data_IF_576547887349
#
_entry.id   IF_576547887349
#
_cell.length_a   1.000
_cell.length_b   1.000
_cell.length_c   1.000
_cell.angle_alpha   90.00
_cell.angle_beta   90.00
_cell.angle_gamma   90.00
#
_symmetry.space_group_name_H-M   'P 1'
#
loop_
_entity.id
_entity.type
_entity.pdbx_description
1 polymer ?
#
# COMPACT_ATOMS: atom_id res chain seq x y z
N UNK A 1 -5.91 35.51 -32.65
CA UNK A 1 -4.97 34.32 -33.26
C UNK A 1 -4.20 33.85 -32.27
N UNK A 2 -4.67 33.30 -30.94
CA UNK A 2 -3.81 32.64 -30.22
C UNK A 2 -4.48 31.52 -29.49
N UNK A 3 -5.60 30.31 -30.39
CA UNK A 3 -6.21 29.13 -29.61
C UNK A 3 -5.62 28.06 -30.04
N UNK A 4 -4.56 27.65 -31.36
CA UNK A 4 -4.60 26.38 -31.38
C UNK A 4 -3.28 25.58 -31.48
N UNK A 5 -2.86 25.66 -29.88
CA UNK A 5 -1.46 25.06 -29.31
C UNK A 5 -1.92 24.36 -28.10
N UNK A 6 -3.38 24.42 -27.26
CA UNK A 6 -3.17 23.40 -26.00
C UNK A 6 -3.83 22.08 -26.43
N UNK A 7 -3.88 21.36 -27.53
CA UNK A 7 -4.03 19.93 -27.58
C UNK A 7 -3.16 18.67 -27.96
N UNK A 8 -1.63 19.33 -27.54
CA UNK A 8 -1.21 18.27 -27.61
C UNK A 8 -0.35 17.52 -25.72
N UNK A 9 -1.14 18.64 -25.06
CA UNK A 9 -0.69 18.58 -23.65
C UNK A 9 -1.31 17.43 -23.18
N UNK A 10 -2.68 16.93 -23.05
CA UNK A 10 -3.00 16.13 -22.60
C UNK A 10 -2.93 14.66 -22.93
N UNK A 11 -2.24 13.88 -21.72
CA UNK A 11 -1.93 12.63 -22.07
C UNK A 11 -3.01 11.23 -21.32
N UNK A 12 -3.35 10.54 -22.04
CA UNK A 12 -4.06 9.54 -22.03
C UNK A 12 -3.54 7.93 -21.33
N UNK A 13 -3.08 7.63 -20.43
CA UNK A 13 -2.85 6.80 -19.86
C UNK A 13 -4.18 5.65 -19.91
N UNK A 14 -4.27 4.61 -20.30
CA UNK A 14 -5.31 3.61 -19.97
C UNK A 14 -5.18 2.04 -19.99
N UNK A 15 -5.76 1.61 -19.41
CA UNK A 15 -5.95 -0.15 -18.99
C UNK A 15 -7.53 -0.39 -20.36
N UNK A 16 -7.46 -1.38 -20.06
CA UNK A 16 -8.93 -2.31 -20.52
C UNK A 16 -10.39 -1.23 -20.64
N UNK A 17 -10.83 -0.70 -19.36
CA UNK A 17 -11.57 -0.41 -19.34
C UNK A 17 -11.58 1.01 -18.59
N UNK A 18 -10.40 1.34 -18.25
CA UNK A 18 -10.10 3.18 -17.42
C UNK A 18 -8.97 3.98 -18.38
N UNK A 19 -9.51 4.65 -17.93
CA UNK A 19 -8.66 6.08 -18.71
C UNK A 19 -8.19 7.55 -17.48
N UNK A 20 -6.44 7.27 -16.83
CA UNK A 20 -6.48 8.10 -16.19
C UNK A 20 -5.60 9.51 -17.22
N UNK A 21 -6.46 10.46 -17.13
CA UNK A 21 -6.35 11.82 -18.05
C UNK A 21 -5.23 12.70 -17.24
N UNK A 22 -4.03 12.94 -17.88
CA UNK A 22 -2.98 14.46 -17.38
C UNK A 22 -2.59 15.23 -18.58
N UNK A 23 -2.79 16.78 -18.02
CA UNK A 23 -2.49 17.32 -18.67
C UNK A 23 -1.03 18.12 -18.42
N UNK A 24 -0.01 18.25 -19.22
CA UNK A 24 1.35 17.54 -19.03
C UNK A 24 1.96 19.15 -19.75
N UNK A 25 1.43 20.31 -19.92
CA UNK A 25 1.68 21.30 -20.39
C UNK A 25 3.23 21.76 -20.17
N UNK A 26 4.25 21.73 -20.85
CA UNK A 26 5.50 22.06 -20.18
C UNK A 26 5.61 23.61 -19.64
N UNK A 27 6.00 23.88 -18.67
CA UNK A 27 6.29 25.28 -17.94
C UNK A 27 5.07 25.51 -17.16
N UNK A 28 4.01 24.57 -16.94
CA UNK A 28 2.53 24.44 -16.01
C UNK A 28 3.02 23.45 -14.92
N UNK A 29 1.90 23.32 -14.20
CA UNK A 29 1.76 22.52 -13.02
C UNK A 29 1.24 21.07 -14.09
N UNK A 30 1.51 19.55 -13.76
CA UNK A 30 1.11 18.72 -14.03
C UNK A 30 -0.23 18.70 -13.29
N UNK A 31 -1.10 18.25 -14.24
CA UNK A 31 -2.86 17.90 -13.80
C UNK A 31 -3.13 16.63 -14.05
N UNK A 32 -4.24 15.99 -13.46
CA UNK A 32 -4.91 14.94 -13.46
C UNK A 32 -6.37 15.58 -13.92
N UNK A 33 -6.61 15.20 -14.58
CA UNK A 33 -7.85 15.88 -15.63
C UNK A 33 -9.26 15.27 -15.45
N UNK A 34 -8.67 13.41 -15.31
CA UNK A 34 -9.85 12.57 -15.76
C UNK A 34 -9.43 11.53 -15.08
N UNK A 35 -9.74 10.54 -13.96
CA UNK A 35 -9.86 9.05 -13.43
C UNK A 35 -11.13 8.71 -13.63
N UNK A 36 -11.43 7.07 -14.18
CA UNK A 36 -12.82 6.58 -14.54
C UNK A 36 -12.79 5.97 -15.96
N UNK A 37 -14.28 5.47 -16.12
CA UNK A 37 -14.11 4.67 -17.47
C UNK A 37 -13.21 5.36 -18.93
N UNK A 38 -12.90 4.26 -19.52
CA UNK A 38 -12.29 4.98 -21.02
C UNK A 38 -12.44 5.94 -21.98
N UNK A 39 -11.80 6.71 -21.93
CA UNK A 39 -12.23 7.83 -22.91
C UNK A 39 -10.99 7.90 -23.97
N UNK A 40 -11.00 7.73 -25.21
CA UNK A 40 -10.20 7.65 -26.20
C UNK A 40 -9.82 9.17 -27.21
N UNK A 41 -10.81 10.25 -27.08
CA UNK A 41 -10.55 11.56 -27.58
C UNK A 41 -10.16 12.33 -26.48
N UNK A 42 -9.17 13.18 -26.43
CA UNK A 42 -8.82 13.94 -25.33
C UNK A 42 -9.57 15.18 -25.32
N UNK A 43 -10.07 15.48 -26.39
CA UNK A 43 -11.06 16.80 -26.95
C UNK A 43 -12.24 16.99 -26.35
N UNK A 44 -13.08 15.80 -26.07
CA UNK A 44 -13.99 16.03 -24.87
C UNK A 44 -13.65 16.64 -23.64
N UNK A 45 -12.55 16.92 -23.04
CA UNK A 45 -11.93 17.09 -21.63
C UNK A 45 -12.08 18.92 -21.70
N UNK A 46 -11.11 19.17 -22.58
CA UNK A 46 -11.44 20.62 -22.93
C UNK A 46 -12.98 21.17 -23.24
N UNK A 47 -13.72 20.28 -24.25
CA UNK A 47 -14.66 20.75 -24.78
C UNK A 47 -15.86 20.84 -23.87
N UNK A 48 -15.84 19.60 -22.49
CA UNK A 48 -16.08 19.78 -21.33
C UNK A 48 -16.24 20.97 -20.29
N UNK A 49 -15.00 22.00 -20.80
CA UNK A 49 -14.18 22.57 -19.56
C UNK A 49 -13.79 22.58 -18.56
N UNK A 50 -13.20 20.56 -18.53
CA UNK A 50 -12.45 20.15 -17.81
C UNK A 50 -11.23 20.76 -17.37
N UNK A 51 -10.27 21.39 -16.66
CA UNK A 51 -9.14 21.90 -17.01
C UNK A 51 -8.54 20.89 -15.59
N UNK A 52 -8.74 20.21 -15.22
CA UNK A 52 -8.13 18.98 -13.54
C UNK A 52 -6.87 19.84 -12.74
N UNK A 53 -7.04 19.27 -12.02
CA UNK A 53 -6.24 19.44 -10.57
C UNK A 53 -4.79 18.92 -10.48
N UNK A 54 -4.01 20.03 -9.68
CA UNK A 54 -2.21 19.40 -9.83
C UNK A 54 -2.49 18.25 -9.58
N UNK A 55 -1.38 17.66 -10.11
CA UNK A 55 -1.19 16.13 -10.18
C UNK A 55 -0.32 15.71 -8.31
N UNK A 56 0.23 16.57 -7.93
CA UNK A 56 1.43 16.48 -7.08
C UNK A 56 0.99 17.91 -6.07
N UNK A 57 0.15 18.38 -5.32
CA UNK A 57 0.58 19.52 -4.75
C UNK A 57 1.47 19.24 -3.71
N UNK A 58 2.32 20.60 -3.72
CA UNK A 58 3.85 20.79 -2.73
C UNK A 58 3.12 22.22 -2.10
N UNK A 59 4.06 22.17 -0.94
CA UNK A 59 3.94 23.29 -0.21
C UNK A 59 4.12 24.71 -0.21
N UNK A 60 3.50 25.56 -0.68
CA UNK A 60 3.60 27.38 -1.37
C UNK A 60 2.38 27.44 -2.25
N UNK A 61 2.32 26.54 -3.24
CA UNK A 61 0.85 26.73 -4.14
C UNK A 61 -0.09 27.28 -3.47
N UNK A 62 -0.62 28.04 -4.13
CA UNK A 62 -2.34 28.56 -3.85
C UNK A 62 -3.66 27.53 -4.14
N UNK A 63 -3.92 27.08 -2.92
CA UNK A 63 -5.15 26.06 -3.26
C UNK A 63 -5.59 25.64 -2.02
N UNK A 64 -6.71 24.86 -2.32
CA UNK A 64 -7.45 24.44 -0.57
C UNK A 64 -7.09 23.00 -0.49
N UNK A 65 -6.36 21.94 -1.64
CA UNK A 65 -6.04 20.69 -1.22
C UNK A 65 -4.90 20.77 -0.64
N UNK A 66 -4.86 19.84 0.51
CA UNK A 66 -3.67 19.39 1.52
C UNK A 66 -2.63 18.83 0.53
N UNK A 67 -1.30 19.01 0.94
CA UNK A 67 -0.04 19.04 0.20
C UNK A 67 0.29 17.43 -0.11
N UNK A 68 0.77 17.42 -0.41
CA UNK A 68 1.65 16.10 -0.76
C UNK A 68 2.90 16.02 -0.58
N UNK A 69 3.82 16.91 -0.97
CA UNK A 69 5.01 17.33 -0.67
C UNK A 69 5.16 18.45 0.35
N UNK A 70 5.86 18.52 1.39
CA UNK A 70 6.37 19.50 2.03
C UNK A 70 8.48 19.90 1.90
N UNK A 71 8.79 20.24 1.84
CA UNK A 71 10.14 20.65 1.96
C UNK A 71 10.98 21.66 2.83
N UNK A 72 11.81 21.35 3.53
CA UNK A 72 12.52 22.43 4.03
C UNK A 72 13.95 22.24 3.52
N UNK A 73 13.90 23.43 2.63
CA UNK A 73 15.01 23.76 1.80
C UNK A 73 16.33 24.35 2.68
N UNK A 74 17.53 24.69 2.40
CA UNK A 74 18.93 24.64 3.39
C UNK A 74 18.77 26.41 3.52
N UNK A 75 17.91 27.16 3.16
CA UNK A 75 17.83 28.59 3.75
C UNK A 75 16.67 28.45 5.02
N UNK A 76 16.37 27.82 4.93
CA UNK A 76 14.51 27.77 6.17
C UNK A 76 13.26 27.90 5.09
N UNK A 77 13.88 28.16 4.19
CA UNK A 77 11.78 28.23 2.77
C UNK A 77 11.72 26.63 2.33
N UNK A 78 10.22 27.03 2.80
CA UNK A 78 9.34 25.38 2.60
C UNK A 78 8.39 25.79 1.37
N UNK A 79 9.01 26.61 0.58
CA UNK A 79 8.03 26.93 -0.83
C UNK A 79 8.47 26.09 -2.08
N UNK A 80 7.28 25.55 -2.63
CA UNK A 80 7.79 24.77 -3.56
C UNK A 80 6.84 25.02 -4.76
N UNK A 81 7.71 25.59 -5.92
CA UNK A 81 6.71 25.80 -7.43
C UNK A 81 7.46 24.72 -8.66
N UNK A 82 6.46 23.76 -8.38
CA UNK A 82 6.91 22.34 -9.46
C UNK A 82 6.24 23.06 -10.95
N UNK A 83 6.89 23.01 -11.96
CA UNK A 83 6.50 22.61 -13.68
C UNK A 83 7.51 21.54 -13.91
N UNK A 84 6.10 21.19 -15.11
CA UNK A 84 6.48 20.26 -16.16
C UNK A 84 7.74 20.76 -16.18
N UNK A 85 9.12 20.01 -17.16
CA UNK A 85 10.15 20.45 -18.01
C UNK A 85 10.03 19.09 -18.95
N UNK A 86 10.15 17.85 -18.72
CA UNK A 86 9.53 16.93 -19.70
C UNK A 86 8.71 15.63 -19.10
N UNK A 87 8.17 14.54 -20.02
CA UNK A 87 7.74 13.78 -19.59
C UNK A 87 8.07 12.13 -20.71
N UNK A 88 7.98 11.29 -20.52
CA UNK A 88 8.59 10.36 -21.33
C UNK A 88 7.06 9.50 -21.21
N UNK A 89 6.84 7.83 -22.11
CA UNK A 89 6.43 6.77 -22.25
C UNK A 89 7.51 5.29 -22.25
N UNK A 90 7.35 4.38 -21.57
CA UNK A 90 8.08 3.35 -21.50
C UNK A 90 6.68 2.23 -22.12
N UNK A 91 6.80 1.18 -23.02
CA UNK A 91 6.00 0.10 -23.00
C UNK A 91 6.50 -0.72 -22.13
N UNK A 92 5.89 -2.14 -21.53
CA UNK A 92 6.22 -3.26 -20.68
C UNK A 92 4.99 -4.05 -21.21
N UNK A 93 5.31 -5.41 -21.02
CA UNK A 93 4.65 -6.36 -21.84
C UNK A 93 3.07 -6.44 -21.52
N UNK A 94 2.57 -5.88 -20.46
CA UNK A 94 1.25 -5.79 -20.21
C UNK A 94 0.29 -4.12 -19.66
N UNK A 95 1.04 -3.14 -20.17
CA UNK A 95 1.06 -2.14 -20.40
C UNK A 95 2.63 -0.63 -20.53
N UNK A 96 1.56 0.72 -20.19
CA UNK A 96 2.89 1.49 -20.48
C UNK A 96 3.21 2.03 -19.08
N UNK A 97 4.47 2.89 -18.87
CA UNK A 97 4.85 3.36 -17.88
C UNK A 97 5.08 4.98 -18.31
N UNK A 98 3.97 5.84 -17.36
CA UNK A 98 4.60 6.73 -17.79
C UNK A 98 5.34 7.48 -16.76
N UNK A 99 6.51 8.26 -16.86
CA UNK A 99 7.07 9.09 -16.27
C UNK A 99 7.24 10.50 -17.18
N UNK A 100 6.76 11.80 -15.28
CA UNK A 100 7.01 13.23 -16.07
C UNK A 100 7.19 13.63 -15.01
N UNK A 101 8.94 14.42 -15.28
CA UNK A 101 9.75 15.51 -14.79
C UNK A 101 9.43 16.52 -14.31
N UNK A 102 9.20 17.01 -13.46
CA UNK A 102 8.94 17.86 -12.41
C UNK A 102 10.21 18.61 -12.07
N UNK A 103 10.53 20.53 -12.10
CA UNK A 103 11.94 20.66 -11.09
C UNK A 103 10.71 21.95 -10.60
N UNK A 104 11.65 22.38 -9.50
CA UNK A 104 10.73 23.53 -8.59
C UNK A 104 11.84 24.97 -9.68
N UNK A 105 11.26 26.06 -9.53
CA UNK A 105 11.23 27.01 -10.46
C UNK A 105 12.80 27.72 -9.86
N UNK A 106 12.93 27.72 -8.26
CA UNK A 106 13.80 27.85 -7.75
C UNK A 106 14.82 27.56 -7.34
N UNK A 107 14.46 26.43 -6.65
CA UNK A 107 15.37 25.65 -5.83
C UNK A 107 15.57 24.10 -6.43
N UNK A 108 16.92 23.84 -6.46
CA UNK A 108 17.12 21.96 -7.32
C UNK A 108 17.25 21.43 -6.67
N UNK A 109 15.54 21.20 -6.66
CA UNK A 109 15.09 20.14 -6.65
C UNK A 109 13.81 19.58 -8.03
N UNK A 110 13.85 18.14 -8.15
CA UNK A 110 13.48 17.59 -9.20
C UNK A 110 12.57 16.54 -8.34
N UNK A 111 11.23 16.37 -9.09
CA UNK A 111 10.29 15.71 -8.84
C UNK A 111 9.94 14.20 -10.43
N UNK A 112 9.90 13.32 -10.12
CA UNK A 112 9.30 12.39 -10.81
C UNK A 112 8.10 11.64 -10.37
N UNK A 113 7.17 12.27 -11.20
CA UNK A 113 5.95 11.11 -11.09
C UNK A 113 5.68 10.07 -11.91
N UNK A 114 5.30 8.83 -11.40
CA UNK A 114 5.53 7.59 -12.14
C UNK A 114 4.06 7.31 -12.10
N UNK A 115 3.53 6.61 -13.50
CA UNK A 115 2.09 5.92 -13.58
C UNK A 115 2.28 5.09 -14.41
N UNK A 116 1.96 3.86 -13.88
CA UNK A 116 1.97 1.99 -14.44
C UNK A 116 1.02 1.78 -14.77
N UNK A 117 0.46 1.36 -15.73
CA UNK A 117 -0.67 1.11 -16.44
C UNK A 117 -0.96 -0.98 -16.26
N UNK A 118 -1.57 -1.44 -15.91
CA UNK A 118 -1.68 -3.17 -16.31
C UNK A 118 -2.90 -3.14 -16.81
N UNK A 119 -3.20 -3.23 -18.23
CA UNK A 119 -4.23 -3.03 -19.12
C UNK A 119 -5.34 -4.18 -18.69
N UNK A 120 -4.96 -5.87 -18.44
CA UNK A 120 -6.30 -6.56 -18.27
C UNK A 120 -6.83 -6.31 -16.71
N UNK A 121 -5.93 -6.04 -15.99
CA UNK A 121 -6.55 -5.71 -14.28
C UNK A 121 -7.07 -4.25 -13.79
N UNK A 122 -7.18 -3.48 -14.87
CA UNK A 122 -7.84 -2.37 -14.94
C UNK A 122 -6.65 -1.59 -13.66
N UNK A 123 -5.92 -2.00 -13.62
CA UNK A 123 -4.95 -1.06 -12.44
C UNK A 123 -3.70 -0.62 -12.83
N UNK A 124 -4.04 1.08 -12.16
CA UNK A 124 -2.79 1.93 -12.49
C UNK A 124 -1.79 1.77 -11.19
N UNK A 125 -0.48 1.73 -10.61
CA UNK A 125 0.24 2.41 -9.99
C UNK A 125 0.80 3.32 -10.17
N UNK A 126 1.09 4.46 -9.05
CA UNK A 126 1.60 5.38 -8.87
C UNK A 126 2.57 5.73 -7.67
N UNK A 127 3.85 6.17 -7.86
CA UNK A 127 4.83 6.80 -6.98
C UNK A 127 5.90 7.90 -7.52
N UNK A 128 6.52 8.10 -6.50
CA UNK A 128 7.18 9.16 -6.59
C UNK A 128 8.64 9.13 -6.42
N UNK A 129 9.30 9.80 -6.82
CA UNK A 129 10.74 9.89 -6.65
C UNK A 129 11.52 11.69 -6.65
N UNK A 130 11.81 11.82 -4.99
CA UNK A 130 12.20 13.39 -5.16
C UNK A 130 13.78 13.63 -4.97
N UNK A 131 14.58 14.34 -5.81
CA UNK A 131 15.99 14.21 -5.75
C UNK A 131 16.09 15.68 -5.43
N UNK A 132 17.31 15.80 -4.71
CA UNK A 132 18.04 17.09 -4.27
C UNK A 132 19.36 17.26 -5.17
N UNK A 133 19.09 18.15 -6.55
CA UNK A 133 20.10 18.54 -6.99
C UNK A 133 20.70 19.40 -6.48
N UNK A 134 20.36 19.91 -4.89
CA UNK A 134 21.41 21.02 -4.83
C UNK A 134 22.92 20.58 -4.04
N UNK A 135 23.44 21.68 -3.56
CA UNK A 135 24.33 21.76 -2.79
C UNK A 135 24.31 21.63 -1.04
N UNK A 136 23.24 21.58 -0.89
CA UNK A 136 23.55 21.50 0.67
C UNK A 136 22.24 20.31 0.44
N UNK A 137 22.30 19.59 1.83
CA UNK A 137 20.72 18.89 2.32
C UNK A 137 19.69 19.68 2.40
N UNK A 138 18.37 18.86 2.22
CA UNK A 138 17.09 19.47 2.37
C UNK A 138 16.12 18.46 3.18
N UNK A 139 15.50 19.27 4.21
CA UNK A 139 14.67 18.29 5.01
C UNK A 139 13.49 17.62 4.50
N UNK A 140 13.02 16.45 4.09
CA UNK A 140 11.20 16.06 3.57
C UNK A 140 10.64 15.87 4.56
N UNK A 141 9.08 16.76 4.87
CA UNK A 141 8.89 16.38 6.21
C UNK A 141 7.13 15.69 5.65
N UNK A 142 6.85 15.80 4.25
CA UNK A 142 6.02 15.21 3.72
C UNK A 142 6.72 14.47 2.63
N UNK A 143 5.50 13.47 2.29
CA UNK A 143 6.17 12.96 1.01
C UNK A 143 5.25 11.48 0.34
N UNK A 144 4.15 12.28 0.03
CA UNK A 144 3.30 11.20 -0.33
C UNK A 144 3.31 10.45 -1.49
N UNK A 145 3.34 9.12 -1.72
CA UNK A 145 3.41 8.60 -2.51
C UNK A 145 2.49 9.29 -4.43
N UNK A 146 1.18 9.28 -4.06
CA UNK A 146 0.64 10.12 -4.82
C UNK A 146 -0.85 10.94 -4.55
N UNK A 147 -1.56 12.11 -4.92
CA UNK A 147 -2.83 12.18 -5.02
C UNK A 147 -3.59 12.41 -6.06
N UNK A 148 -4.77 12.11 -5.72
CA UNK A 148 -5.56 11.47 -6.59
C UNK A 148 -7.18 12.64 -6.48
N UNK A 149 -6.93 13.66 -7.58
CA UNK A 149 -8.51 14.44 -7.25
C UNK A 149 -9.49 13.75 -8.04
N UNK A 150 -10.57 14.09 -7.12
CA UNK A 150 -11.93 13.10 -7.18
C UNK A 150 -12.73 14.51 -7.83
N UNK A 151 -13.13 14.03 -8.93
CA UNK A 151 -14.41 14.94 -9.04
C UNK A 151 -15.89 14.58 -8.07
N UNK A 152 -16.22 15.87 -7.44
CA UNK A 152 -17.22 15.61 -5.70
C UNK A 152 -18.57 15.15 -6.41
N UNK A 153 -19.03 14.67 -5.46
CA UNK A 153 -20.46 14.14 -5.53
C UNK A 153 -20.92 13.55 -4.21
N UNK A 154 -21.60 12.73 -4.37
CA UNK A 154 -22.00 11.81 -3.14
C UNK A 154 -21.13 10.73 -2.90
N UNK A 155 -19.78 11.17 -1.92
CA UNK A 155 -18.95 10.53 -1.85
C UNK A 155 -18.43 9.96 -0.62
N UNK A 156 -18.81 8.17 -0.67
CA UNK A 156 -18.12 7.47 0.30
C UNK A 156 -17.42 6.90 0.67
N UNK A 157 -16.88 6.40 1.74
CA UNK A 157 -15.55 5.35 2.02
C UNK A 157 -16.21 4.28 2.75
N UNK A 158 -15.13 3.36 1.92
CA UNK A 158 -14.90 1.86 2.82
C UNK A 158 -13.77 1.69 3.16
N UNK A 159 -13.48 1.39 4.46
CA UNK A 159 -12.30 0.77 5.27
C UNK A 159 -12.60 0.13 5.91
N UNK A 160 -11.36 -1.09 5.99
CA UNK A 160 -11.07 -1.91 7.10
C UNK A 160 -10.19 -1.83 8.07
N UNK A 161 -11.16 -2.33 9.38
CA UNK A 161 -10.48 -2.35 10.64
C UNK A 161 -10.69 -3.22 11.56
N UNK A 162 -10.36 -3.40 12.64
CA UNK A 162 -10.10 -4.68 13.76
C UNK A 162 -9.28 -4.81 14.92
N UNK A 163 -9.58 -5.78 15.04
CA UNK A 163 -8.58 -5.92 16.51
C UNK A 163 -8.08 -8.13 16.36
N UNK A 164 -7.61 -8.38 17.42
CA UNK A 164 -7.19 -9.97 17.62
C UNK A 164 -8.66 -10.67 17.74
N UNK A 165 -8.91 -11.16 17.10
CA UNK A 165 -10.13 -12.12 16.88
C UNK A 165 -11.87 -11.58 16.39
N UNK A 166 -11.13 -10.22 15.69
CA UNK A 166 -12.17 -9.54 15.38
C UNK A 166 -11.56 -8.81 14.21
N UNK A 167 -10.76 -9.16 13.33
CA UNK A 167 -10.29 -8.64 12.05
C UNK A 167 -11.24 -8.42 10.69
N UNK A 168 -10.59 -7.47 9.61
CA UNK A 168 -11.33 -7.10 8.64
C UNK A 168 -12.73 -6.48 8.63
N UNK A 169 -13.05 -6.03 9.33
CA UNK A 169 -14.29 -5.57 9.47
C UNK A 169 -14.24 -4.33 8.77
N UNK A 170 -15.45 -3.88 8.14
CA UNK A 170 -15.81 -3.05 7.29
C UNK A 170 -16.42 -1.77 7.76
N UNK A 171 -15.99 -0.37 7.46
CA UNK A 171 -16.66 1.02 8.48
C UNK A 171 -16.89 1.77 6.89
N UNK A 172 -17.99 2.00 7.03
CA UNK A 172 -18.63 2.05 5.53
C UNK A 172 -19.25 3.79 6.12
N UNK A 173 -18.84 5.23 5.32
CA UNK A 173 -18.89 6.42 5.50
C UNK A 173 -19.23 7.21 4.90
N UNK A 174 -20.37 8.28 4.70
CA UNK A 174 -19.52 9.50 4.00
C UNK A 174 -18.92 10.26 4.07
N UNK A 175 -18.07 10.77 3.12
CA UNK A 175 -17.73 11.42 3.02
C UNK A 175 -17.63 13.01 3.68
N UNK A 176 -17.65 13.79 4.73
CA UNK A 176 -18.32 14.87 5.26
C UNK A 176 -16.98 15.98 4.59
N UNK A 177 -17.53 17.28 4.65
CA UNK A 177 -16.47 18.53 4.56
C UNK A 177 -15.30 18.35 6.04
N UNK A 178 -14.08 18.88 5.72
CA UNK A 178 -12.97 18.39 6.54
C UNK A 178 -12.01 17.14 6.02
N UNK A 179 -10.79 16.69 6.84
CA UNK A 179 -10.08 15.85 6.10
C UNK A 179 -10.96 14.17 6.94
N UNK A 180 -10.91 13.17 6.47
CA UNK A 180 -10.74 11.83 6.64
C UNK A 180 -9.22 11.58 6.81
N UNK A 181 -9.09 10.93 8.06
CA UNK A 181 -7.34 10.30 7.72
C UNK A 181 -7.77 8.56 8.57
N UNK A 182 -7.21 7.75 7.73
CA UNK A 182 -6.65 6.30 8.30
C UNK A 182 -5.20 6.03 8.24
N UNK A 183 -4.97 6.05 9.25
CA UNK A 183 -3.12 5.85 9.63
C UNK A 183 -3.25 4.62 10.12
N UNK A 184 -1.42 4.28 10.00
CA UNK A 184 -1.27 3.26 11.25
C UNK A 184 0.12 4.03 11.85
N UNK A 185 0.53 3.85 13.40
CA UNK A 185 1.90 4.29 13.82
C UNK A 185 2.17 3.59 14.53
N UNK A 186 1.94 2.01 14.31
CA UNK A 186 2.56 0.78 15.05
C UNK A 186 3.36 -0.13 14.20
N UNK A 187 4.43 0.86 13.29
CA UNK A 187 5.82 0.53 12.78
C UNK A 187 5.26 -0.59 12.14
N UNK A 188 6.17 -1.44 12.21
CA UNK A 188 6.51 -3.18 11.52
C UNK A 188 5.41 -3.71 10.83
N UNK A 189 4.44 -3.75 12.26
CA UNK A 189 3.36 -4.36 11.85
C UNK A 189 1.81 -2.72 12.18
N UNK A 190 1.96 -3.57 10.77
CA UNK A 190 0.32 -3.13 9.46
C UNK A 190 -0.68 -3.86 10.47
N UNK A 191 -1.20 -3.59 11.16
CA UNK A 191 -1.73 -4.34 12.26
C UNK A 191 -3.53 -4.13 12.03
N UNK A 192 -3.94 -4.80 12.48
CA UNK A 192 -5.69 -4.96 12.29
C UNK A 192 -6.41 -3.70 12.37
N UNK A 193 -6.02 -2.54 13.42
CA UNK A 193 -6.68 -1.56 13.54
C UNK A 193 -7.00 -0.71 12.37
N UNK A 194 -6.20 -0.56 11.75
CA UNK A 194 -6.18 0.20 10.49
C UNK A 194 -5.44 -0.52 9.09
N UNK A 195 -6.15 -0.75 7.63
CA UNK A 195 -5.37 -1.04 6.69
C UNK A 195 -5.05 -0.50 6.02
N UNK A 196 -3.98 0.07 4.71
CA UNK A 196 -3.25 0.88 4.06
C UNK A 196 -4.22 0.82 2.35
N UNK A 197 -5.23 0.13 2.55
CA UNK A 197 -6.43 0.26 1.68
C UNK A 197 -7.89 0.76 2.09
N UNK A 198 -8.49 1.49 0.46
CA UNK A 198 -9.50 1.92 0.60
C UNK A 198 -10.37 2.13 -0.50
N UNK A 199 -11.57 1.91 -0.70
CA UNK A 199 -12.69 1.77 -1.44
C UNK A 199 -13.44 3.45 -1.06
N UNK A 200 -13.55 4.00 -2.14
CA UNK A 200 -14.34 5.63 -2.75
C UNK A 200 -15.08 5.32 -3.44
N UNK A 201 -16.48 5.42 -3.14
CA UNK A 201 -17.54 5.40 -3.97
C UNK A 201 -18.12 6.60 -4.20
N UNK A 202 -18.27 6.60 -5.31
CA UNK A 202 -18.88 8.21 -6.05
C UNK A 202 -20.38 8.42 -6.53
N UNK A 203 -21.14 7.49 -6.08
CA UNK A 203 -22.66 7.40 -6.66
C UNK A 203 -23.43 7.59 -5.21
N UNK A 204 -22.92 7.61 -3.80
CA UNK A 204 -23.96 7.53 -2.72
C UNK A 204 -23.43 6.29 -1.99
N UNK A 205 -23.95 5.72 -0.76
CA UNK A 205 -23.62 4.54 -0.26
C UNK A 205 -23.29 3.47 -0.95
N UNK A 206 -22.07 2.80 -1.00
CA UNK A 206 -21.80 1.78 -2.26
C UNK A 206 -22.21 0.57 -2.22
N UNK A 207 -22.64 0.11 -2.72
CA UNK A 207 -23.15 -1.27 -3.43
C UNK A 207 -22.14 -2.47 -3.75
N UNK A 208 -22.10 -3.60 -3.88
CA UNK A 208 -21.44 -4.62 -3.81
C UNK A 208 -21.62 -5.02 -5.53
N UNK A 209 -22.48 -4.68 -6.35
CA UNK A 209 -22.69 -4.79 -7.69
C UNK A 209 -22.87 -3.45 -8.67
N UNK A 210 -23.03 -2.52 -8.42
CA UNK A 210 -23.36 -1.77 -9.14
C UNK A 210 -22.72 0.19 -8.28
N UNK A 211 -22.53 0.59 -9.72
CA UNK A 211 -21.76 2.40 -8.65
C UNK A 211 -20.11 2.56 -9.56
N UNK A 212 -19.79 3.74 -9.48
CA UNK A 212 -18.38 3.93 -9.70
C UNK A 212 -18.04 3.99 -8.41
N UNK A 213 -16.72 3.44 -8.63
CA UNK A 213 -16.19 2.95 -7.29
C UNK A 213 -14.56 3.42 -7.42
N UNK A 214 -13.31 4.25 -7.18
CA UNK A 214 -11.90 4.00 -6.99
C UNK A 214 -11.48 3.18 -5.68
N UNK A 215 -10.84 2.07 -5.92
CA UNK A 215 -10.20 1.30 -4.98
C UNK A 215 -8.76 1.76 -5.06
N UNK A 216 -8.31 1.65 -3.96
CA UNK A 216 -6.54 2.40 -3.34
C UNK A 216 -5.95 1.47 -2.36
N UNK A 217 -4.98 0.86 -2.77
CA UNK A 217 -3.76 0.29 -1.45
C UNK A 217 -2.71 0.78 -1.61
N UNK A 218 -1.76 1.16 -0.65
CA UNK A 218 -0.72 1.95 -0.37
C UNK A 218 -0.11 0.64 -0.07
N UNK A 219 1.48 0.28 -1.24
CA UNK A 219 2.36 -0.91 -1.37
C UNK A 219 3.15 -0.41 0.09
N UNK A 220 3.04 -0.76 1.57
CA UNK A 220 3.89 -0.50 2.50
C UNK A 220 3.60 -1.03 3.51
N UNK A 221 4.68 -1.52 4.20
CA UNK A 221 4.22 -2.39 5.37
C UNK A 221 4.78 -1.73 6.78
N UNK A 222 5.04 -0.68 6.54
CA UNK A 222 4.95 0.53 7.84
C UNK A 222 3.86 1.60 8.33
N UNK A 223 4.45 2.60 9.09
CA UNK A 223 3.39 3.42 9.20
C UNK A 223 2.84 4.32 8.02
N UNK A 224 2.10 4.64 7.94
CA UNK A 224 1.39 5.31 6.62
C UNK A 224 -0.11 6.01 6.77
N UNK A 225 -0.52 6.43 6.08
CA UNK A 225 -1.71 7.88 6.10
C UNK A 225 -2.04 7.49 4.92
N UNK A 226 -3.39 7.41 4.89
CA UNK A 226 -4.29 7.64 3.67
C UNK A 226 -5.16 8.89 4.26
N UNK A 227 -5.66 9.80 3.14
CA UNK A 227 -6.42 10.95 3.74
C UNK A 227 -7.41 11.51 2.80
N UNK A 228 -8.11 11.50 3.03
CA UNK A 228 -9.40 12.46 2.17
C UNK A 228 -9.78 13.52 2.59
N UNK A 229 -9.89 14.47 1.42
CA UNK A 229 -10.27 15.92 2.12
C UNK A 229 -11.58 16.16 1.17
N UNK A 230 -12.69 16.46 1.88
CA UNK A 230 -13.58 17.31 0.98
C UNK A 230 -14.05 18.92 1.51
N UNK A 231 -13.66 19.66 0.29
CA UNK A 231 -14.13 21.14 0.91
C UNK A 231 -15.04 21.47 -0.44
N UNK A 232 -15.06 23.00 -0.50
CA UNK A 232 -15.99 23.87 -1.13
C UNK A 232 -15.61 23.35 -2.39
N UNK A 233 -14.84 23.04 -2.84
CA UNK A 233 -14.47 22.56 -4.39
C UNK A 233 -15.51 21.77 -5.07
N UNK A 234 -15.13 22.18 -6.55
CA UNK A 234 -15.60 20.62 -7.05
C UNK A 234 -15.01 19.51 -7.23
N UNK A 235 -14.37 19.36 -6.37
CA UNK A 235 -13.20 18.32 -6.51
C UNK A 235 -13.11 17.82 -4.55
N UNK A 236 -13.03 16.23 -4.50
CA UNK A 236 -12.37 16.35 -3.47
C UNK A 236 -11.18 15.77 -3.43
N UNK A 237 -10.31 14.90 -2.72
CA UNK A 237 -8.71 15.24 -2.51
C UNK A 237 -8.62 13.49 -1.82
N UNK A 238 -7.95 12.88 -2.84
CA UNK A 238 -7.51 11.44 -2.03
C UNK A 238 -5.58 11.17 -2.01
N UNK A 239 -4.82 11.39 -0.81
CA UNK A 239 -3.30 11.24 -0.75
C UNK A 239 -3.21 10.13 0.28
N UNK A 240 -2.16 9.30 -0.29
CA UNK A 240 -1.29 8.07 0.52
C UNK A 240 -0.05 8.13 0.76
N UNK A 241 0.83 8.30 1.28
CA UNK A 241 2.05 8.04 1.53
C UNK A 241 2.51 7.22 3.10
N UNK A 242 3.88 6.94 3.08
CA UNK A 242 4.14 7.30 4.50
C UNK A 242 3.69 7.88 5.39
N UNK A 243 3.60 7.63 6.74
CA UNK A 243 2.84 8.67 7.73
C UNK A 243 4.19 9.59 8.02
N UNK A 244 3.72 10.72 7.96
CA UNK A 244 4.54 12.09 8.02
C UNK A 244 5.02 12.07 9.35
N UNK A 245 4.02 11.77 10.68
CA UNK A 245 4.33 11.29 12.09
C UNK A 245 5.65 11.23 12.83
N UNK A 246 6.58 11.50 13.40
CA UNK A 246 7.60 11.21 13.58
C UNK A 246 8.85 10.22 12.27
N UNK A 247 8.56 11.45 11.17
CA UNK A 247 9.04 10.69 10.26
C UNK A 247 9.70 11.98 9.41
N UNK A 248 11.01 12.01 9.36
CA UNK A 248 12.07 13.10 8.71
C UNK A 248 12.65 12.63 7.76
N UNK A 249 13.06 12.42 6.37
CA UNK A 249 14.11 12.38 5.56
C UNK A 249 14.85 13.51 5.69
N UNK A 250 16.26 13.42 6.00
CA UNK A 250 17.20 14.03 5.20
C UNK A 250 17.84 13.82 3.70
N UNK A 251 17.75 14.50 2.85
CA UNK A 251 18.65 14.10 1.53
C UNK A 251 19.28 14.91 1.78
N UNK A 252 20.44 14.23 1.34
CA UNK A 252 21.83 14.59 1.14
C UNK A 252 22.08 15.21 -0.43
N UNK A 253 23.02 16.14 -0.66
CA UNK A 253 23.04 16.50 -1.95
C UNK A 253 23.40 15.10 -3.18
N UNK A 254 22.51 15.38 -4.08
CA UNK A 254 22.83 14.49 -5.01
C UNK A 254 21.60 12.97 -4.87
N UNK A 255 21.17 13.25 -3.50
CA UNK A 255 20.45 11.63 -3.06
C UNK A 255 18.87 12.08 -3.64
N UNK A 256 18.29 11.01 -3.76
CA UNK A 256 16.95 10.83 -4.25
C UNK A 256 15.96 9.75 -3.75
N UNK A 257 14.66 10.41 -2.74
CA UNK A 257 14.02 9.31 -2.00
C UNK A 257 12.81 8.73 -2.92
N UNK A 258 12.78 7.43 -2.93
CA UNK A 258 11.65 6.92 -3.85
C UNK A 258 11.13 6.29 -3.12
N UNK A 259 9.31 6.88 -2.94
CA UNK A 259 7.96 7.01 -2.22
C UNK A 259 7.69 5.18 -2.15
N UNK A 260 6.50 4.49 -2.01
CA UNK A 260 6.19 2.81 -1.44
C UNK A 260 5.11 3.69 -2.93
N UNK A 261 5.33 2.59 -3.17
CA UNK A 261 3.80 2.36 -4.77
C UNK A 261 2.44 2.25 -4.22
N UNK A 262 1.59 3.25 -4.58
CA UNK A 262 -0.04 3.26 -4.31
C UNK A 262 -0.14 2.78 -5.70
N UNK A 263 -1.09 1.46 -5.72
CA UNK A 263 -1.81 0.71 -6.51
C UNK A 263 -3.34 1.52 -6.66
N UNK A 264 -3.74 1.91 -7.41
CA UNK A 264 -5.18 2.25 -7.91
C UNK A 264 -6.00 1.71 -9.18
N UNK A 265 -7.39 1.37 -8.71
CA UNK A 265 -8.06 0.78 -9.84
C UNK A 265 -10.12 1.68 -9.96
N UNK A 266 -10.14 1.53 -10.85
CA UNK A 266 -11.81 2.08 -10.85
C UNK A 266 -12.34 0.94 -11.72
N UNK A 267 -13.73 1.33 -10.97
CA UNK A 267 -15.13 0.08 -11.28
C UNK A 267 -15.89 0.99 -11.31
N UNK A 268 -16.93 0.67 -12.52
CA UNK A 268 -18.29 1.01 -12.86
C UNK A 268 -19.64 0.24 -12.22
N UNK A 269 -18.56 -1.60 -11.74
CA UNK A 269 -19.64 -2.61 -11.12
C UNK A 269 -19.44 -2.74 -10.12
N UNK A 270 -19.52 -1.51 -9.05
CA UNK A 270 -19.16 -1.60 -7.44
C UNK A 270 -17.98 -1.95 -6.82
N UNK A 271 -17.88 -2.15 -5.57
CA UNK A 271 -17.51 -2.19 -4.79
C UNK A 271 -16.57 -4.09 -5.28
N UNK A 272 -17.78 -4.46 -5.58
CA UNK A 272 -17.19 -6.51 -6.08
C UNK A 272 -16.25 -6.19 -7.40
N UNK A 273 -16.67 -5.27 -8.43
CA UNK A 273 -15.64 -5.28 -9.60
C UNK A 273 -14.29 -4.63 -9.03
N UNK A 274 -14.42 -3.34 -8.34
CA UNK A 274 -12.94 -2.75 -7.83
C UNK A 274 -12.14 -4.06 -7.31
N UNK A 275 -12.74 -4.64 -6.34
CA UNK A 275 -12.13 -6.08 -5.78
C UNK A 275 -11.27 -6.82 -6.32
N UNK A 276 -12.62 -7.43 -7.48
CA UNK A 276 -11.68 -8.41 -8.12
C UNK A 276 -10.82 -8.20 -8.91
N UNK A 277 -10.51 -6.24 -9.51
CA UNK A 277 -9.58 -5.89 -10.15
C UNK A 277 -8.54 -6.11 -9.64
N UNK A 278 -8.14 -5.98 -7.89
CA UNK A 278 -6.88 -5.95 -6.97
C UNK A 278 -6.73 -7.17 -7.12
N UNK A 279 -7.94 -8.22 -7.04
CA UNK A 279 -7.31 -10.01 -7.16
C UNK A 279 -6.80 -10.60 -8.41
N UNK A 280 -7.43 -10.04 -9.60
CA UNK A 280 -6.15 -10.41 -10.46
C UNK A 280 -4.99 -10.00 -10.71
N UNK A 281 -4.40 -8.68 -10.19
CA UNK A 281 -3.61 -7.73 -9.94
C UNK A 281 -2.30 -8.59 -9.37
N UNK A 282 -3.16 -8.98 -7.91
CA UNK A 282 -2.39 -9.33 -6.61
C UNK A 282 -1.84 -10.68 -7.19
N UNK A 283 -2.71 -11.79 -7.64
CA UNK A 283 -1.93 -12.98 -7.99
C UNK A 283 -0.82 -13.16 -9.43
N UNK A 284 -1.19 -12.27 -10.09
CA UNK A 284 0.10 -11.82 -11.35
C UNK A 284 0.93 -10.90 -11.08
N UNK A 285 0.73 -9.82 -9.97
CA UNK A 285 1.99 -9.33 -10.02
C UNK A 285 2.39 -9.22 -8.47
N UNK A 286 2.00 -9.58 -7.81
CA UNK A 286 2.24 -9.22 -6.44
C UNK A 286 2.31 -10.83 -5.23
N UNK A 287 1.84 -11.82 -5.26
CA UNK A 287 1.58 -12.73 -4.71
C UNK A 287 2.56 -13.51 -5.65
N UNK A 288 3.81 -14.35 -4.95
CA UNK A 288 4.73 -15.37 -5.29
C UNK A 288 3.42 -16.91 -5.81
N UNK A 289 3.73 -17.34 -6.87
CA UNK A 289 2.71 -18.28 -7.40
C UNK A 289 1.34 -18.42 -7.12
N UNK A 290 0.98 -16.92 -7.29
CA UNK A 290 -0.28 -16.25 -6.78
C UNK A 290 -1.33 -17.11 -7.94
N UNK A 291 -1.05 -17.81 -8.90
CA UNK A 291 -1.71 -18.83 -9.78
C UNK A 291 -2.14 -20.04 -9.37
N UNK A 292 -1.40 -20.40 -8.25
CA UNK A 292 -1.12 -21.86 -8.05
C UNK A 292 -2.50 -22.01 -6.50
N UNK A 293 -2.72 -23.07 -6.73
CA UNK A 293 -4.02 -23.23 -5.32
C UNK A 293 -3.22 -23.17 -3.95
N UNK A 294 -3.96 -22.86 -3.21
CA UNK A 294 -3.30 -23.09 -1.61
C UNK A 294 -3.76 -24.45 -1.02
N UNK A 295 -3.24 -24.85 -0.10
CA UNK A 295 -3.49 -26.17 0.35
C UNK A 295 -4.15 -25.74 1.62
N UNK A 296 -5.20 -26.81 1.67
CA UNK A 296 -5.93 -27.06 2.85
C UNK A 296 -5.07 -27.43 4.12
N UNK A 297 -4.95 -26.39 4.73
CA UNK A 297 -4.11 -26.16 6.00
C UNK A 297 -4.90 -26.34 7.35
N UNK A 298 -4.24 -27.43 8.35
CA UNK A 298 -4.30 -26.89 9.57
C UNK A 298 -3.51 -26.77 10.55
N UNK A 299 -4.06 -25.41 11.14
CA UNK A 299 -2.74 -24.94 12.03
C UNK A 299 -2.68 -25.28 13.26
N UNK A 300 -2.02 -25.95 14.34
CA UNK A 300 -1.87 -26.30 15.82
C UNK A 300 -2.41 -25.14 17.14
N UNK A 301 -2.84 -23.78 16.39
CA UNK A 301 -2.70 -22.65 17.38
C UNK A 301 -4.32 -23.22 18.34
N UNK A 302 -5.38 -23.40 17.68
CA UNK A 302 -6.71 -22.85 18.24
C UNK A 302 -7.04 -25.04 19.00
N UNK A 303 -5.58 -25.45 18.74
CA UNK A 303 -6.20 -26.84 19.31
C UNK A 303 -5.55 -27.39 20.41
N UNK A 304 -4.70 -26.56 20.47
CA UNK A 304 -3.68 -26.99 21.48
C UNK A 304 -2.63 -25.51 22.24
N UNK A 305 -3.07 -24.52 21.58
CA UNK A 305 -1.76 -23.51 22.16
C UNK A 305 -0.04 -23.76 21.84
N UNK A 306 0.11 -23.32 23.56
CA UNK A 306 1.69 -23.62 23.79
C UNK A 306 2.09 -24.83 23.85
N UNK A 307 0.85 -25.78 24.28
CA UNK A 307 0.94 -27.86 24.69
C UNK A 307 1.32 -28.25 23.42
N UNK A 308 2.58 -28.20 22.91
CA UNK A 308 3.47 -28.77 21.95
C UNK A 308 3.82 -30.11 22.25
N UNK A 309 3.51 -30.86 21.82
CA UNK A 309 4.54 -32.37 22.14
C UNK A 309 4.07 -33.61 20.68
N UNK A 310 5.54 -34.27 20.37
CA UNK A 310 5.69 -34.85 18.89
C UNK A 310 4.17 -35.49 19.07
N UNK A 311 3.69 -36.87 20.26
CA UNK A 311 2.41 -37.25 20.30
C UNK A 311 1.50 -36.70 19.85
N UNK A 312 0.50 -35.37 20.12
CA UNK A 312 -0.41 -34.87 19.67
C UNK A 312 -0.04 -33.72 18.46
N UNK A 313 1.08 -33.69 17.91
CA UNK A 313 1.56 -33.13 17.00
C UNK A 313 1.52 -34.39 15.39
N UNK A 314 1.84 -35.49 15.80
CA UNK A 314 1.53 -36.75 14.93
C UNK A 314 0.69 -36.94 14.75
N UNK A 315 -0.62 -37.04 16.45
CA UNK A 315 -2.18 -37.68 16.08
C UNK A 315 -2.51 -36.32 14.71
N UNK A 316 -2.40 -34.78 15.40
CA UNK A 316 -3.21 -33.75 14.32
C UNK A 316 -2.51 -33.96 12.75
N UNK A 317 -1.41 -34.19 12.28
CA UNK A 317 -0.97 -34.92 10.91
C UNK A 317 -2.07 -35.94 10.49
N UNK A 318 -2.20 -36.98 11.41
CA UNK A 318 -2.88 -37.99 10.85
C UNK A 318 -4.53 -37.70 10.91
N UNK A 319 -4.91 -36.77 11.56
CA UNK A 319 -6.18 -36.22 11.49
C UNK A 319 -6.44 -35.61 10.73
N UNK A 320 -5.76 -34.50 10.19
CA UNK A 320 -6.22 -33.65 9.32
C UNK A 320 -5.92 -34.30 7.83
N UNK A 321 -4.67 -35.24 7.94
CA UNK A 321 -4.85 -36.27 6.38
C UNK A 321 -5.77 -37.09 5.89
N UNK A 322 -7.03 -37.52 7.08
CA UNK A 322 -7.36 -38.44 7.17
C UNK A 322 -8.93 -37.76 6.52
N UNK A 323 -8.45 -36.51 6.75
CA UNK A 323 -9.72 -35.35 6.22
C UNK A 323 -9.66 -35.13 5.00
N UNK A 324 -8.35 -35.18 4.22
CA UNK A 324 -8.33 -34.37 2.85
C UNK A 324 -7.35 -33.42 3.07
N UNK A 325 -6.64 -32.97 4.20
CA UNK A 325 -6.20 -31.97 4.14
C UNK A 325 -4.38 -32.21 3.82
N UNK A 326 -4.12 -30.81 3.63
CA UNK A 326 -2.57 -31.06 2.66
C UNK A 326 -1.49 -30.43 3.18
N UNK A 327 -1.62 -29.51 4.11
CA UNK A 327 -0.54 -29.25 4.87
C UNK A 327 -0.57 -28.61 6.34
N UNK A 328 -0.43 -29.34 7.39
CA UNK A 328 -0.16 -29.08 8.78
C UNK A 328 0.80 -28.15 9.59
N UNK A 329 0.58 -27.32 10.18
CA UNK A 329 1.55 -25.65 10.29
C UNK A 329 1.79 -25.98 12.03
N UNK A 330 2.85 -25.95 12.92
CA UNK A 330 2.76 -26.55 13.91
C UNK A 330 3.13 -24.87 14.19
N UNK A 331 2.32 -24.27 15.35
CA UNK A 331 2.32 -23.00 15.47
C UNK A 331 2.86 -22.57 16.99
N UNK A 332 2.86 -21.30 17.50
CA UNK A 332 3.45 -20.89 18.78
C UNK A 332 3.62 -21.80 19.70
N UNK A 333 4.79 -22.27 20.95
CA UNK A 333 5.30 -22.92 21.57
C UNK A 333 6.29 -23.59 21.52
N UNK A 334 6.73 -24.15 20.27
CA UNK A 334 7.92 -24.93 19.80
C UNK A 334 9.35 -24.77 20.42
N UNK A 335 9.43 -23.56 20.58
CA UNK A 335 11.30 -23.06 21.25
C UNK A 335 11.37 -22.44 22.50
N UNK A 336 12.35 -22.47 22.97
CA UNK A 336 13.06 -21.75 23.55
C UNK A 336 13.60 -22.90 24.99
N UNK A 337 15.17 -22.72 24.31
CA UNK A 337 15.86 -23.81 25.40
C UNK A 337 15.71 -22.92 26.42
N UNK A 338 16.34 -21.85 26.97
CA UNK A 338 17.00 -21.67 28.53
C UNK A 338 15.85 -20.76 28.79
N UNK A 339 14.35 -20.38 28.34
CA UNK A 339 13.71 -19.69 28.66
C UNK A 339 12.17 -20.45 27.95
N UNK A 340 11.70 -21.75 28.49
CA UNK A 340 10.72 -22.21 27.42
C UNK A 340 9.62 -21.73 27.04
N UNK A 341 9.27 -22.02 25.94
CA UNK A 341 7.93 -20.70 25.41
C UNK A 341 6.19 -22.26 25.99
N UNK A 342 6.33 -21.43 27.44
CA UNK A 342 5.09 -22.30 28.34
C UNK A 342 3.65 -21.29 27.91
N UNK A 343 4.35 -19.55 27.92
CA UNK A 343 3.59 -18.76 27.29
C UNK A 343 3.85 -17.83 27.08
N UNK A 344 3.01 -17.14 26.57
CA UNK A 344 3.09 -15.82 25.67
C UNK A 344 4.29 -14.61 26.10
N UNK A 345 5.24 -15.16 27.82
CA UNK A 345 6.05 -13.73 28.67
C UNK A 345 7.18 -14.63 27.86
N UNK A 346 7.84 -15.25 27.41
CA UNK A 346 9.25 -15.30 27.06
C UNK A 346 9.54 -16.21 25.67
N UNK A 347 10.94 -15.87 25.41
CA UNK A 347 11.23 -17.05 24.10
C UNK A 347 11.56 -16.03 22.72
N UNK A 348 10.14 -15.47 22.71
CA UNK A 348 10.39 -14.84 21.93
C UNK A 348 11.41 -14.41 20.87
N UNK A 349 11.57 -14.72 20.26
CA UNK A 349 13.57 -14.35 19.63
C UNK A 349 13.82 -15.50 19.15
N UNK A 350 13.99 -16.36 20.14
CA UNK A 350 14.94 -17.60 20.74
C UNK A 350 14.42 -18.79 19.72
N UNK A 351 14.49 -18.65 18.38
CA UNK A 351 13.94 -19.75 17.79
C UNK A 351 14.99 -21.05 17.72
N UNK A 352 15.08 -21.55 18.98
CA UNK A 352 16.07 -23.04 19.39
C UNK A 352 14.68 -23.84 19.70
N UNK A 353 14.63 -25.05 19.28
CA UNK A 353 13.59 -26.16 19.18
C UNK A 353 14.02 -26.17 20.98
N UNK A 354 12.80 -26.54 22.10
CA UNK A 354 12.44 -27.36 23.22
C UNK A 354 12.57 -28.66 23.01
N UNK A 355 13.90 -28.91 23.47
CA UNK A 355 13.93 -30.72 23.48
C UNK A 355 12.60 -31.64 24.50
N UNK A 356 12.23 -30.41 25.56
CA UNK A 356 11.31 -31.39 26.32
C UNK A 356 10.26 -31.34 25.74
N UNK A 357 10.11 -30.50 24.95
CA UNK A 357 8.60 -30.94 24.22
C UNK A 357 8.67 -31.71 23.21
N UNK A 358 9.51 -31.42 22.28
CA UNK A 358 10.28 -32.36 20.67
C UNK A 358 11.61 -32.97 21.06
N UNK A 359 11.69 -33.74 21.50
CA UNK A 359 12.50 -34.96 22.25
C UNK A 359 13.90 -34.87 20.63
N UNK A 360 12.92 -35.54 19.58
CA UNK A 360 13.61 -35.79 18.33
C UNK A 360 13.77 -34.86 17.57
N UNK A 361 12.77 -33.31 17.82
CA UNK A 361 13.50 -32.39 16.69
C UNK A 361 12.27 -31.90 15.78
N UNK A 362 12.57 -30.55 15.15
CA UNK A 362 12.17 -30.80 13.97
C UNK A 362 12.14 -31.63 12.66
N UNK A 363 13.34 -32.40 12.47
CA UNK A 363 13.49 -33.11 11.84
C UNK A 363 12.49 -34.40 11.89
N UNK A 364 11.89 -34.80 12.52
CA UNK A 364 11.19 -35.87 12.92
C UNK A 364 9.62 -35.67 12.62
N UNK A 365 9.33 -34.29 13.20
CA UNK A 365 7.88 -33.57 12.47
C UNK A 365 7.87 -33.67 11.06
N UNK A 366 8.80 -33.19 10.24
CA UNK A 366 8.66 -33.24 8.63
C UNK A 366 8.81 -34.58 8.10
N UNK A 367 9.61 -35.66 9.23
CA UNK A 367 8.98 -37.16 8.50
C UNK A 367 8.20 -37.31 8.65
N UNK A 368 7.38 -37.37 9.87
CA UNK A 368 5.99 -37.78 10.40
C UNK A 368 5.19 -37.08 9.41
N UNK A 369 4.70 -35.85 9.67
CA UNK A 369 4.06 -35.40 8.64
C UNK A 369 3.85 -35.46 7.10
N UNK A 370 5.34 -36.20 6.32
CA UNK A 370 5.58 -36.69 5.08
C UNK A 370 5.16 -38.16 5.14
N UNK A 371 5.65 -38.93 5.97
CA UNK A 371 4.63 -40.16 6.44
C UNK A 371 3.14 -40.42 6.10
N UNK A 372 2.69 -38.97 6.98
CA UNK A 372 0.90 -39.07 6.80
C UNK A 372 0.40 -38.44 5.46
N UNK A 373 1.41 -38.00 4.76
CA UNK A 373 1.23 -38.01 3.22
C UNK A 373 0.59 -36.16 3.19
N UNK A 374 1.02 -35.39 4.17
CA UNK A 374 0.85 -33.91 4.59
C UNK A 374 2.48 -33.02 4.28
N UNK A 375 2.53 -31.83 4.39
CA UNK A 375 3.94 -31.18 4.07
C UNK A 375 3.29 -30.50 5.44
N UNK A 376 4.97 -30.41 6.11
CA UNK A 376 4.74 -29.83 7.55
C UNK A 376 5.29 -28.24 7.19
N UNK A 377 4.38 -27.35 7.75
CA UNK A 377 5.25 -25.48 8.15
C UNK A 377 4.91 -25.64 9.43
N UNK A 378 6.09 -24.34 10.27
CA UNK A 378 6.29 -23.90 11.45
C UNK A 378 5.94 -22.17 11.22
N UNK A 379 5.39 -21.98 12.17
CA UNK A 379 4.55 -20.58 12.63
C UNK A 379 6.62 -20.26 13.61
N UNK A 380 6.71 -18.73 12.88
CA UNK A 380 7.66 -18.02 13.53
C UNK A 380 6.88 -16.60 13.44
N UNK A 381 7.55 -15.60 14.48
CA UNK A 381 7.25 -14.56 14.52
C UNK A 381 8.25 -13.37 14.77
N UNK A 382 9.13 -12.98 13.38
CA UNK A 382 10.64 -12.46 13.75
C UNK A 382 10.16 -11.44 13.92
N UNK A 383 9.65 -10.29 14.00
CA UNK A 383 9.32 -8.62 14.10
C UNK A 383 8.83 -8.79 15.78
N UNK A 384 9.07 -9.87 16.51
CA UNK A 384 8.72 -9.24 18.11
C UNK A 384 10.28 -9.92 18.65
N UNK A 385 10.43 -10.02 19.94
CA UNK A 385 10.91 -10.39 21.15
C UNK A 385 10.43 -9.84 22.42
N UNK A 386 10.45 -11.12 23.24
CA UNK A 386 10.55 -10.70 25.05
C UNK A 386 11.35 -10.43 25.39
N UNK A 387 11.12 -9.65 26.55
CA UNK A 387 12.55 -9.52 27.15
C UNK A 387 12.84 -10.41 28.31
N UNK A 388 12.01 -11.72 28.27
CA UNK A 388 12.95 -12.86 28.92
C UNK A 388 13.18 -13.60 27.68
N UNK A 389 14.54 -13.41 26.98
CA UNK A 389 14.56 -14.20 25.92
C UNK A 389 16.18 -14.21 26.12
N UNK A 390 17.11 -15.18 25.42
CA UNK A 390 18.82 -14.73 25.09
C UNK A 390 18.99 -13.75 24.12
N UNK A 391 17.90 -14.20 23.21
CA UNK A 391 18.33 -12.71 22.01
C UNK A 391 17.81 -11.48 23.01
N UNK A 392 17.27 -10.64 23.80
CA UNK A 392 17.25 -10.21 24.01
C UNK A 392 18.11 -9.47 25.38
N UNK A 393 18.80 -11.12 26.07
CA UNK A 393 19.64 -10.37 26.48
C UNK A 393 21.50 -10.30 25.88
N UNK A 394 21.08 -10.88 24.75
CA UNK A 394 22.59 -10.83 23.74
C UNK A 394 21.87 -9.17 23.06
N UNK A 395 21.35 -8.87 22.58
CA UNK A 395 20.95 -7.78 22.12
C UNK A 395 19.87 -6.90 22.23
N UNK A 396 19.75 -6.13 23.84
CA UNK A 396 19.09 -5.11 24.42
C UNK A 396 18.86 -3.77 23.25
N UNK A 397 20.10 -3.60 22.49
CA UNK A 397 19.96 -2.53 21.52
C UNK A 397 19.38 -2.60 20.28
N UNK A 398 18.93 -3.95 19.86
CA UNK A 398 17.79 -4.33 18.74
C UNK A 398 16.22 -3.80 19.09
N UNK A 399 15.70 -3.76 20.49
CA UNK A 399 14.74 -3.22 20.41
C UNK A 399 14.35 -2.02 19.79
N UNK A 400 13.19 -1.62 19.34
CA UNK A 400 12.42 -0.04 19.55
C UNK A 400 11.94 0.44 20.46
#
# INVERSE_FOLDING_TARGET
MHFLFTLLSVFLLQTQHTTLALDLEKGRDARIVYYGNTVTDPAVFRDAGLWGQTAYPAYGLSGAAETALAVTHADGNKTLSLAVTDWTVGTWDDGELLTVTLKDRVYPVTVRLYYKSFREEDMIETWTRIDNDGKKPVLLTRFDSGHLPIRGGDTWISSLYGTWANEGRVNTEPLTRGIKVIKNLDGTRNSHTSHGEVMISLDGRPREDAGRVIGAALCWGGNYELRLQKNDSDYDHFFAGICPENAEYHLAKGEGFVTPHLALTFSDEGLGGASRNFHRWGRKYRLAHGDRERKILLNSWEGVYFDINEPGMKQMMEDIASMGGELFVMDDGWFGDKYPRLTDNSSLGDWVVDRNKLPNGIGWLVRTAAEAGVKFGIWIEPEMTNTVSELYEQHPDWVL
#
